data_IF_941220788680
#
_entry.id   IF_941220788680
#
_cell.length_a   1.000
_cell.length_b   1.000
_cell.length_c   1.000
_cell.angle_alpha   90.00
_cell.angle_beta   90.00
_cell.angle_gamma   90.00
#
_symmetry.space_group_name_H-M   'P 1'
#
loop_
_entity.id
_entity.type
_entity.pdbx_description
1 polymer ?
#
# COMPACT_ATOMS: atom_id res chain seq x y z
N UNK A 1 16.46 -1.84 15.47
CA UNK A 1 15.20 -2.62 15.20
C UNK A 1 13.67 -2.02 14.94
N UNK A 2 14.11 -2.25 13.59
CA UNK A 2 12.62 -1.54 13.14
C UNK A 2 11.22 -2.45 13.61
N UNK A 3 10.71 -1.63 14.67
CA UNK A 3 9.36 -2.05 14.87
C UNK A 3 8.32 -2.17 13.99
N UNK A 4 7.65 -3.64 14.09
CA UNK A 4 6.90 -3.33 12.81
C UNK A 4 5.33 -2.34 12.61
N UNK A 5 5.37 -1.21 12.45
CA UNK A 5 4.60 -0.02 12.49
C UNK A 5 3.57 -0.01 11.54
N UNK A 6 2.07 -0.74 12.45
CA UNK A 6 0.64 -0.50 11.47
C UNK A 6 0.32 0.44 11.42
N UNK A 7 -0.73 0.61 10.31
CA UNK A 7 -1.13 2.08 10.01
C UNK A 7 -2.78 1.74 9.68
N UNK A 8 -3.43 2.78 9.98
CA UNK A 8 -4.89 2.85 9.07
C UNK A 8 -4.89 3.67 7.60
N UNK A 9 -5.92 3.38 7.21
CA UNK A 9 -6.33 4.56 6.30
C UNK A 9 -5.59 5.89 5.72
N UNK A 10 -6.40 6.17 7.26
CA UNK A 10 -5.99 8.00 7.05
C UNK A 10 -4.44 7.75 7.19
N UNK A 11 -3.59 7.56 7.74
CA UNK A 11 -2.45 7.40 8.03
C UNK A 11 -1.36 6.56 6.52
N UNK A 12 -1.89 5.78 6.19
CA UNK A 12 -1.86 4.89 4.64
C UNK A 12 -1.49 6.07 3.58
N UNK A 13 -2.30 6.82 3.49
CA UNK A 13 -3.12 7.62 2.90
C UNK A 13 -1.93 9.51 3.05
N UNK A 14 -1.89 9.62 4.42
CA UNK A 14 -0.55 10.30 4.17
C UNK A 14 0.65 9.95 3.72
N UNK A 15 1.09 8.68 4.48
CA UNK A 15 2.40 8.09 3.83
C UNK A 15 2.56 8.07 2.85
N UNK A 16 2.01 7.75 2.01
CA UNK A 16 1.52 8.24 0.25
C UNK A 16 1.88 9.31 -0.05
N UNK A 17 1.02 10.07 0.36
CA UNK A 17 1.32 11.70 -0.02
C UNK A 17 2.73 12.31 0.30
N UNK A 18 3.63 11.78 0.90
CA UNK A 18 4.70 11.81 1.69
C UNK A 18 5.94 11.54 0.80
N UNK A 19 4.98 10.21 -0.26
CA UNK A 19 6.11 10.06 -1.26
C UNK A 19 5.63 10.68 -2.73
N UNK A 20 4.61 12.01 -2.73
CA UNK A 20 4.24 12.15 -3.87
C UNK A 20 3.03 11.76 -4.15
N UNK A 21 2.54 10.81 -3.85
CA UNK A 21 1.12 9.96 -4.39
C UNK A 21 -0.06 10.08 -3.49
N UNK A 22 -0.80 11.07 -4.49
CA UNK A 22 -2.09 11.58 -3.99
C UNK A 22 -3.39 11.05 -4.21
N UNK A 23 -4.09 10.19 -3.10
CA UNK A 23 -5.04 10.00 -2.71
C UNK A 23 -6.31 10.32 -2.49
N UNK A 24 -7.85 10.44 -3.02
CA UNK A 24 -8.74 10.61 -2.34
C UNK A 24 -8.92 9.69 -1.17
N UNK A 25 -10.20 10.06 -0.32
CA UNK A 25 -10.77 8.61 0.37
C UNK A 25 -11.11 8.00 -0.01
N UNK A 26 -12.50 8.20 -1.04
CA UNK A 26 -12.84 6.92 -1.93
C UNK A 26 -11.83 5.98 -2.59
N UNK A 27 -11.01 6.44 -3.25
CA UNK A 27 -9.88 5.68 -3.49
C UNK A 27 -8.93 4.65 -2.45
N UNK A 28 -8.66 5.49 -1.16
CA UNK A 28 -8.06 4.67 -0.87
C UNK A 28 -9.03 3.76 0.17
N UNK A 29 -10.30 4.27 0.40
CA UNK A 29 -11.32 2.59 0.67
C UNK A 29 -11.60 1.84 -0.47
N UNK A 30 -11.15 1.71 -1.68
CA UNK A 30 -11.17 0.96 -2.68
C UNK A 30 -10.01 0.28 -2.65
N UNK A 31 -8.61 0.67 -2.75
CA UNK A 31 -7.87 -0.16 -2.57
C UNK A 31 -7.72 -0.90 -1.51
N UNK A 32 -8.13 -0.86 -0.22
CA UNK A 32 -8.56 -1.91 0.90
C UNK A 32 -9.10 -2.86 0.50
N UNK A 33 -10.62 -2.28 -0.03
CA UNK A 33 -11.32 -3.30 -0.32
C UNK A 33 -11.04 -4.21 -0.96
N UNK A 34 -11.48 -5.75 -0.57
CA UNK A 34 -11.72 -6.84 -2.16
C UNK A 34 -12.50 -5.86 -3.67
N UNK A 35 -11.39 -6.63 -4.14
CA UNK A 35 -12.08 -6.16 -5.72
C UNK A 35 -13.19 -7.23 -6.42
N UNK A 36 -13.24 -7.19 -7.50
CA UNK A 36 -14.31 -8.28 -7.82
C UNK A 36 -13.82 -9.59 -7.78
N UNK A 37 -13.06 -9.74 -8.02
CA UNK A 37 -11.98 -11.15 -8.01
C UNK A 37 -11.60 -11.75 -6.46
N UNK A 38 -12.27 -10.56 -5.71
CA UNK A 38 -11.86 -11.52 -4.04
C UNK A 38 -10.24 -10.81 -3.65
N UNK A 39 -9.54 -9.98 -4.37
CA UNK A 39 -8.25 -9.50 -4.24
C UNK A 39 -8.03 -7.98 -3.67
N UNK A 40 -7.77 -7.95 -2.43
CA UNK A 40 -7.03 -6.27 -2.50
C UNK A 40 -6.22 -5.76 -3.06
N UNK A 41 -6.23 -4.75 -3.33
CA UNK A 41 -4.99 -3.97 -4.35
C UNK A 41 -3.48 -3.46 -2.83
N UNK A 42 -4.40 -3.08 -1.87
CA UNK A 42 -3.32 -3.16 -1.12
C UNK A 42 -3.72 -4.28 0.22
N UNK A 43 -2.58 -4.82 0.77
CA UNK A 43 -2.78 -5.43 1.95
C UNK A 43 -2.91 -5.16 3.04
N UNK A 44 -4.24 -4.57 3.18
CA UNK A 44 -5.16 -4.16 4.68
C UNK A 44 -5.61 -5.52 5.12
N UNK A 45 -5.15 -5.79 6.45
CA UNK A 45 -5.85 -7.42 7.66
C UNK A 45 -7.10 -6.60 8.43
N UNK A 46 -7.78 -7.65 9.09
CA UNK A 46 -8.47 -6.40 10.37
C UNK A 46 -7.65 -7.01 11.04
N UNK A 47 -7.44 -5.61 12.41
CA UNK A 47 -6.64 -5.69 13.59
C UNK A 47 -7.50 -6.74 14.24
N UNK A 48 -6.61 -7.46 15.45
CA UNK A 48 -7.72 -8.23 15.57
C UNK A 48 -7.90 -7.98 17.04
N UNK A 49 -7.69 -6.64 17.45
CA UNK A 49 -7.84 -6.14 18.79
C UNK A 49 -9.39 -5.10 18.34
N UNK A 50 -9.29 -4.44 17.26
CA UNK A 50 -9.74 -3.45 17.33
C UNK A 50 -10.86 -3.66 15.61
N UNK A 51 -10.97 -4.78 15.28
CA UNK A 51 -11.58 -4.71 13.96
C UNK A 51 -11.14 -4.05 12.84
N UNK A 52 -10.47 -2.77 13.22
CA UNK A 52 -10.20 -1.92 11.89
C UNK A 52 -9.28 -2.14 10.94
N UNK A 53 -9.32 -1.99 9.58
CA UNK A 53 -8.33 -2.39 8.63
C UNK A 53 -6.35 -1.97 8.67
N UNK A 54 -5.68 -2.62 9.06
CA UNK A 54 -4.17 -2.11 8.90
C UNK A 54 -3.73 -2.26 8.05
N UNK A 55 -2.73 -1.70 7.92
CA UNK A 55 -1.38 -2.32 7.04
C UNK A 55 0.07 -2.06 7.52
N UNK A 56 0.89 -2.58 7.52
CA UNK A 56 2.34 -2.42 7.42
C UNK A 56 3.06 -0.92 6.78
N UNK A 57 3.33 -0.14 7.50
CA UNK A 57 4.05 1.29 6.64
C UNK A 57 5.12 0.31 5.28
N UNK A 58 5.75 -0.28 6.05
CA UNK A 58 7.09 -0.48 5.24
C UNK A 58 7.01 -1.55 4.10
N UNK A 59 5.54 -2.40 4.44
CA UNK A 59 5.06 -3.16 2.82
C UNK A 59 4.23 -2.40 2.18
N UNK A 60 3.62 -1.13 2.73
CA UNK A 60 3.19 0.14 1.80
C UNK A 60 3.89 0.72 1.19
N UNK A 61 5.29 0.86 1.39
CA UNK A 61 6.50 1.88 0.63
C UNK A 61 7.39 0.38 -0.54
N UNK A 62 7.17 -0.53 0.23
CA UNK A 62 7.84 -1.52 -0.77
C UNK A 62 7.12 -1.86 -1.87
N UNK A 63 5.63 -2.40 -1.79
CA UNK A 63 4.90 -2.26 -2.92
C UNK A 63 5.12 -1.30 -4.10
N UNK A 64 4.94 0.10 -3.84
CA UNK A 64 5.83 1.19 -4.82
C UNK A 64 7.39 0.84 -5.48
N UNK A 65 8.34 0.56 -4.51
CA UNK A 65 9.67 0.42 -4.87
C UNK A 65 9.86 -0.98 -6.05
N UNK A 66 8.83 -2.26 -5.41
CA UNK A 66 8.92 -2.95 -6.37
C UNK A 66 8.36 -2.31 -7.58
N UNK A 67 7.38 -2.18 -7.88
CA UNK A 67 7.01 -1.80 -9.21
C UNK A 67 7.62 -0.61 -10.00
N UNK A 68 8.85 -0.15 -9.05
CA UNK A 68 9.82 1.16 -9.91
C UNK A 68 10.49 0.03 -10.53
N UNK A 69 11.55 -0.48 -9.52
CA UNK A 69 12.37 -1.44 -9.99
C UNK A 69 12.19 -2.68 -10.86
N UNK A 70 10.40 -2.94 -11.09
CA UNK A 70 10.36 -3.92 -12.41
C UNK A 70 10.04 -2.96 -13.78
N UNK A 71 9.35 -1.34 -13.04
CA UNK A 71 9.80 -0.77 -14.70
C UNK A 71 11.00 -0.60 -14.94
N UNK A 72 12.22 -0.40 -14.17
CA UNK A 72 13.65 -0.08 -14.56
C UNK A 72 13.73 -1.14 -15.45
N UNK A 73 13.86 -2.43 -14.73
CA UNK A 73 14.40 -3.79 -15.39
C UNK A 73 13.74 -3.93 -16.69
N UNK A 74 12.76 -3.66 -16.97
CA UNK A 74 11.68 -4.14 -17.93
C UNK A 74 12.20 -2.99 -19.38
N UNK A 75 13.09 -1.88 -18.92
CA UNK A 75 13.57 -1.01 -19.65
C UNK A 75 15.16 -1.33 -20.21
N UNK A 76 15.70 -2.57 -19.30
CA UNK A 76 17.14 -2.87 -19.87
C UNK A 76 17.12 -4.19 -20.89
N UNK A 77 16.26 -4.40 -21.29
CA UNK A 77 16.55 -5.45 -22.57
C UNK A 77 15.75 -5.07 -23.56
N UNK A 78 15.88 -3.84 -23.73
CA UNK A 78 15.45 -3.37 -25.39
C UNK A 78 17.40 -2.85 -25.97
N UNK A 79 18.59 -2.94 -25.35
CA UNK A 79 19.64 -2.45 -25.95
C UNK A 79 20.66 -3.90 -26.67
#
# INVERSE_FOLDING_TARGET
MDAQFYIGLKEAREVLRGIGIELNERQMKRAAEPGANGKRKLPFFRDPIDGRLKINKHTLLKIYLNEEIKAENAMTFDL
#
